data_IF_520199382126
#
_entry.id   IF_520199382126
#
_cell.length_a   1.000
_cell.length_b   1.000
_cell.length_c   1.000
_cell.angle_alpha   90.00
_cell.angle_beta   90.00
_cell.angle_gamma   90.00
#
_symmetry.space_group_name_H-M   'P 1'
#
loop_
_entity.id
_entity.type
_entity.pdbx_description
1 polymer ?
#
# COMPACT_ATOMS: atom_id res chain seq x y z
N UNK A 1 -30.15 44.63 -48.92
CA UNK A 1 -28.47 42.95 -48.77
C UNK A 1 -28.88 42.99 -46.89
N UNK A 2 -28.72 41.79 -46.99
CA UNK A 2 -29.56 40.74 -46.42
C UNK A 2 -29.03 41.45 -44.45
N UNK A 3 -29.98 42.37 -43.89
CA UNK A 3 -30.17 42.29 -42.33
C UNK A 3 -30.50 40.76 -41.95
N UNK A 4 -29.19 39.63 -41.65
CA UNK A 4 -29.06 38.37 -41.03
C UNK A 4 -29.29 38.87 -39.61
N UNK A 5 -30.16 37.98 -39.06
CA UNK A 5 -30.70 38.01 -37.93
C UNK A 5 -29.49 37.46 -36.89
N UNK A 6 -29.16 38.78 -36.09
CA UNK A 6 -27.90 38.61 -34.79
C UNK A 6 -28.35 37.59 -33.69
N UNK A 7 -29.84 38.10 -33.54
CA UNK A 7 -30.65 37.41 -32.41
C UNK A 7 -30.34 35.75 -32.85
N UNK A 8 -30.96 35.22 -33.93
CA UNK A 8 -30.59 33.49 -34.40
C UNK A 8 -29.19 32.93 -34.00
N UNK A 9 -28.14 34.06 -34.33
CA UNK A 9 -26.79 33.97 -34.00
C UNK A 9 -26.16 33.31 -32.64
N UNK A 10 -26.85 34.89 -31.77
CA UNK A 10 -26.91 34.91 -30.48
C UNK A 10 -27.63 33.10 -29.53
N UNK A 11 -28.60 33.21 -30.20
CA UNK A 11 -29.52 31.76 -29.53
C UNK A 11 -28.45 30.68 -30.38
N UNK A 12 -28.07 30.46 -31.03
CA UNK A 12 -27.01 29.23 -32.09
C UNK A 12 -25.85 29.13 -30.84
N UNK A 13 -24.99 30.32 -30.54
CA UNK A 13 -24.18 30.24 -30.21
C UNK A 13 -23.86 30.17 -28.17
N UNK A 14 -25.16 30.47 -27.24
CA UNK A 14 -25.66 29.86 -26.66
C UNK A 14 -26.47 28.37 -26.52
N UNK A 15 -26.79 27.67 -27.29
CA UNK A 15 -26.70 26.38 -27.56
C UNK A 15 -25.31 25.64 -27.94
N UNK A 16 -24.90 26.38 -28.39
CA UNK A 16 -23.76 26.12 -28.28
C UNK A 16 -22.55 25.33 -27.24
N UNK A 17 -22.84 26.79 -26.28
CA UNK A 17 -21.78 26.78 -24.71
C UNK A 17 -22.98 25.64 -23.91
N UNK A 18 -24.03 25.52 -23.81
CA UNK A 18 -24.31 25.04 -23.12
C UNK A 18 -24.55 23.84 -23.58
N UNK A 19 -24.46 22.59 -24.98
CA UNK A 19 -24.28 21.84 -25.64
C UNK A 19 -22.80 21.48 -24.52
N UNK A 20 -21.57 22.38 -24.74
CA UNK A 20 -20.32 22.06 -24.10
C UNK A 20 -20.00 21.82 -22.86
N UNK A 21 -20.57 22.47 -22.36
CA UNK A 21 -21.03 22.26 -20.62
C UNK A 21 -21.46 21.02 -20.07
N UNK A 22 -22.52 21.09 -21.07
CA UNK A 22 -23.14 19.13 -20.49
C UNK A 22 -21.80 18.29 -20.92
N UNK A 23 -21.57 18.77 -22.18
CA UNK A 23 -20.83 17.10 -22.01
C UNK A 23 -19.28 17.02 -21.75
N UNK A 24 -18.91 18.31 -21.32
CA UNK A 24 -17.82 18.53 -20.52
C UNK A 24 -18.17 17.81 -18.69
N UNK A 25 -19.23 18.27 -18.74
CA UNK A 25 -20.00 18.08 -17.27
C UNK A 25 -19.80 16.40 -17.07
N UNK A 26 -20.51 15.73 -18.22
CA UNK A 26 -20.77 14.35 -18.29
C UNK A 26 -19.08 13.41 -17.55
N UNK A 27 -18.28 14.19 -18.72
CA UNK A 27 -16.89 13.50 -18.88
C UNK A 27 -16.78 13.65 -17.22
N UNK A 28 -16.00 15.02 -16.79
CA UNK A 28 -15.95 15.37 -15.59
C UNK A 28 -16.56 14.16 -13.89
N UNK A 29 -17.73 13.57 -14.60
CA UNK A 29 -18.86 13.19 -13.79
C UNK A 29 -18.30 11.64 -13.57
N UNK A 30 -17.89 10.80 -15.26
CA UNK A 30 -17.39 9.75 -15.68
C UNK A 30 -16.06 9.42 -14.78
N UNK A 31 -14.89 10.48 -14.82
CA UNK A 31 -13.81 10.17 -14.29
C UNK A 31 -13.84 10.46 -12.96
N UNK A 32 -14.96 10.76 -12.16
CA UNK A 32 -15.07 11.08 -11.06
C UNK A 32 -15.13 9.75 -10.28
N UNK A 33 -16.36 9.17 -10.98
CA UNK A 33 -16.61 7.61 -9.98
C UNK A 33 -15.45 6.66 -10.71
N UNK A 34 -14.54 6.45 -11.98
CA UNK A 34 -13.88 5.71 -12.04
C UNK A 34 -12.49 5.86 -11.20
N UNK A 35 -11.77 7.16 -10.93
CA UNK A 35 -10.89 7.45 -9.86
C UNK A 35 -11.36 7.33 -7.91
N UNK A 36 -12.71 7.39 -7.92
CA UNK A 36 -13.29 6.93 -6.55
C UNK A 36 -13.06 5.25 -6.44
N UNK A 37 -13.58 4.77 -7.34
CA UNK A 37 -13.55 3.09 -7.66
C UNK A 37 -12.04 2.88 -7.22
N UNK A 38 -10.98 3.27 -8.04
CA UNK A 38 -9.75 2.73 -8.06
C UNK A 38 -9.18 3.40 -7.02
N UNK A 39 -9.18 3.88 -5.72
CA UNK A 39 -8.53 4.27 -4.98
C UNK A 39 -9.65 3.53 -3.32
N UNK A 40 -11.10 3.17 -4.06
CA UNK A 40 -11.40 2.34 -3.02
C UNK A 40 -11.22 0.70 -3.19
N UNK A 41 -11.01 0.38 -4.21
CA UNK A 41 -10.24 -0.58 -4.62
C UNK A 41 -8.91 -0.98 -3.54
N UNK A 42 -8.01 -0.14 -3.99
CA UNK A 42 -6.54 0.02 -3.83
C UNK A 42 -6.66 -0.02 -1.85
N UNK A 43 -7.49 0.24 -1.52
CA UNK A 43 -7.02 0.64 -0.04
C UNK A 43 -8.28 -0.85 0.82
N UNK A 44 -8.54 -1.92 -0.42
CA UNK A 44 -9.70 -2.40 0.35
C UNK A 44 -8.69 -3.71 -0.32
N UNK A 45 -8.40 -3.50 -1.36
CA UNK A 45 -6.64 -4.75 -1.72
C UNK A 45 -5.49 -4.54 -0.57
N UNK A 46 -5.48 -3.49 0.07
CA UNK A 46 -4.32 -3.40 0.89
C UNK A 46 -3.92 -4.55 1.81
N UNK A 47 -3.31 -5.64 1.80
CA UNK A 47 -3.55 -7.15 3.05
C UNK A 47 -3.45 -6.41 4.56
N UNK A 48 -3.77 -5.42 5.21
CA UNK A 48 -3.98 -5.02 6.64
C UNK A 48 -3.41 -6.61 7.65
N UNK A 49 -4.23 -6.99 7.84
CA UNK A 49 -4.18 -8.61 8.28
C UNK A 49 -2.81 -9.10 7.98
N UNK A 50 -2.82 -9.66 6.82
CA UNK A 50 -1.48 -10.78 6.31
C UNK A 50 -0.35 -9.85 7.06
N UNK A 51 -0.13 -8.13 6.62
CA UNK A 51 0.98 -8.20 7.05
C UNK A 51 1.30 -7.68 8.33
N UNK A 52 0.03 -8.03 9.48
CA UNK A 52 -0.24 -7.58 10.61
C UNK A 52 0.40 -8.80 11.74
N UNK A 53 0.00 -10.49 10.76
CA UNK A 53 0.01 -11.48 11.34
C UNK A 53 1.36 -12.01 10.77
N UNK A 54 1.88 -11.47 9.72
CA UNK A 54 3.52 -11.71 9.15
C UNK A 54 4.12 -11.33 10.36
N UNK A 55 4.06 -10.09 10.61
CA UNK A 55 5.07 -9.12 11.57
C UNK A 55 4.68 -9.67 12.87
N UNK A 56 3.61 -9.76 13.41
CA UNK A 56 3.41 -10.82 14.76
C UNK A 56 5.05 -11.91 14.75
N UNK A 57 4.41 -13.14 13.72
CA UNK A 57 5.57 -14.26 13.58
C UNK A 57 6.48 -13.77 13.61
N UNK A 58 7.34 -13.28 12.69
CA UNK A 58 8.32 -12.58 12.67
C UNK A 58 9.32 -12.19 13.84
N UNK A 59 8.16 -10.87 15.00
CA UNK A 59 8.48 -10.63 15.60
C UNK A 59 8.98 -11.57 16.82
N UNK A 60 8.24 -12.72 16.48
CA UNK A 60 7.78 -13.28 17.79
C UNK A 60 9.05 -14.25 17.87
N UNK A 61 9.18 -14.83 16.56
CA UNK A 61 10.42 -15.35 16.24
C UNK A 61 12.19 -14.93 16.59
N UNK A 62 11.79 -13.19 15.97
CA UNK A 62 13.18 -12.62 16.40
C UNK A 62 13.16 -12.62 17.90
N UNK A 63 12.42 -12.92 18.92
CA UNK A 63 12.55 -12.51 20.41
C UNK A 63 13.32 -13.63 20.89
N UNK A 64 12.28 -14.90 20.49
CA UNK A 64 12.73 -16.33 20.91
C UNK A 64 13.75 -17.11 19.91
N UNK A 65 14.55 -16.03 19.17
CA UNK A 65 16.03 -16.64 18.62
C UNK A 65 16.87 -16.30 19.27
N UNK A 66 18.14 -16.57 19.73
CA UNK A 66 19.28 -16.24 20.33
C UNK A 66 20.26 -15.70 19.37
N UNK A 67 20.10 -15.96 17.79
CA UNK A 67 21.10 -15.89 16.98
C UNK A 67 20.38 -16.28 15.42
N UNK A 68 21.07 -15.26 14.89
CA UNK A 68 20.32 -15.07 13.23
C UNK A 68 20.40 -16.57 12.71
N UNK A 69 21.15 -17.43 13.33
CA UNK A 69 20.96 -18.59 12.48
C UNK A 69 19.65 -19.51 12.77
N UNK A 70 19.39 -19.36 13.97
CA UNK A 70 18.12 -19.88 14.45
C UNK A 70 16.94 -19.09 14.21
N UNK A 71 16.93 -17.95 13.78
CA UNK A 71 15.74 -16.90 13.09
C UNK A 71 16.07 -17.11 12.07
N UNK A 72 17.21 -17.31 11.11
CA UNK A 72 16.82 -18.02 9.79
C UNK A 72 16.21 -19.50 9.41
N UNK A 73 16.44 -20.32 10.04
CA UNK A 73 15.52 -21.50 10.27
C UNK A 73 14.05 -21.69 10.39
N UNK A 74 13.31 -20.26 11.48
CA UNK A 74 12.14 -20.02 11.56
C UNK A 74 11.69 -18.62 10.35
N UNK A 75 12.03 -18.34 9.95
CA UNK A 75 11.93 -17.47 8.58
C UNK A 75 11.76 -18.32 7.39
N UNK A 76 12.63 -19.40 7.39
CA UNK A 76 11.91 -20.56 6.07
C UNK A 76 10.73 -21.09 5.97
N UNK A 77 10.45 -21.73 7.31
CA UNK A 77 8.78 -21.83 7.61
C UNK A 77 7.66 -20.81 7.05
N UNK A 78 7.81 -19.45 7.69
CA UNK A 78 7.41 -18.48 8.01
C UNK A 78 7.21 -17.95 6.29
N UNK A 79 8.41 -18.10 5.30
CA UNK A 79 8.34 -18.09 3.85
C UNK A 79 7.32 -18.98 3.13
N UNK A 80 7.52 -20.20 3.94
CA UNK A 80 6.52 -21.18 3.14
C UNK A 80 4.89 -21.15 3.20
N UNK A 81 4.76 -20.14 4.62
CA UNK A 81 3.70 -20.59 4.56
C UNK A 81 2.65 -18.98 3.92
N UNK A 82 3.71 -17.79 4.15
CA UNK A 82 3.20 -17.01 3.45
C UNK A 82 3.35 -17.22 2.00
N UNK A 83 3.88 -17.77 1.25
CA UNK A 83 3.63 -17.88 -0.36
C UNK A 83 2.72 -18.89 -0.27
N UNK A 84 2.07 -20.31 0.77
CA UNK A 84 1.15 -21.01 0.48
C UNK A 84 -0.27 -20.19 0.79
N UNK A 85 -0.25 -19.48 1.91
CA UNK A 85 -1.62 -18.96 1.98
C UNK A 85 -1.89 -17.62 1.93
N UNK A 86 -0.80 -16.98 1.80
CA UNK A 86 -0.99 -15.48 0.72
C UNK A 86 -0.40 -15.25 -0.68
N UNK A 87 0.14 -16.24 -1.03
CA UNK A 87 0.84 -16.03 -2.34
C UNK A 87 1.77 -14.85 -2.14
N UNK A 88 2.29 -14.57 -1.24
CA UNK A 88 3.42 -13.73 -0.71
C UNK A 88 4.39 -13.76 -0.30
N UNK A 89 5.60 -13.41 -0.65
CA UNK A 89 7.41 -13.22 -0.95
C UNK A 89 6.92 -12.42 0.42
N UNK A 90 7.74 -13.06 1.64
CA UNK A 90 7.86 -12.54 3.06
C UNK A 90 9.65 -12.52 3.02
N UNK A 91 10.05 -11.90 3.33
CA UNK A 91 11.50 -12.02 3.70
C UNK A 91 11.65 -11.04 5.01
N UNK A 92 12.99 -11.32 5.94
CA UNK A 92 13.00 -10.89 7.21
C UNK A 92 14.77 -11.08 6.92
N UNK A 93 15.55 -9.56 7.74
CA UNK A 93 16.55 -9.75 8.11
C UNK A 93 16.74 -9.20 9.61
N UNK A 94 17.56 -10.31 10.29
CA UNK A 94 18.00 -9.82 11.88
C UNK A 94 19.27 -9.54 12.06
N UNK A 95 19.68 -8.29 13.11
CA UNK A 95 20.51 -7.95 13.12
C UNK A 95 20.43 -7.97 14.98
N UNK A 96 21.16 -8.64 15.40
CA UNK A 96 21.10 -8.61 17.37
C UNK A 96 22.14 -7.70 17.21
N UNK A 97 21.90 -7.11 19.03
CA UNK A 97 22.88 -6.35 19.75
C UNK A 97 23.44 -5.23 18.11
N UNK A 98 22.69 -4.24 17.42
CA UNK A 98 23.08 -3.25 16.31
C UNK A 98 22.94 -2.13 17.66
N UNK A 99 21.93 -2.10 17.98
CA UNK A 99 22.00 -0.57 18.87
C UNK A 99 21.95 -0.89 20.44
N UNK A 100 22.87 -0.33 21.20
CA UNK A 100 22.78 -0.34 23.03
C UNK A 100 22.10 1.30 23.71
N UNK A 101 21.66 1.18 24.58
CA UNK A 101 21.58 2.50 25.53
C UNK A 101 22.05 1.64 27.13
N UNK A 102 22.00 2.58 27.81
CA UNK A 102 22.17 2.44 28.71
C UNK A 102 22.00 0.87 29.89
N UNK A 103 20.56 0.98 29.55
CA UNK A 103 19.62 0.16 30.16
C UNK A 103 19.12 -1.42 29.11
N UNK A 104 19.37 -1.13 27.76
CA UNK A 104 18.89 -1.75 26.58
C UNK A 104 19.22 -2.08 25.91
N UNK A 105 19.61 -3.86 24.98
CA UNK A 105 20.15 -3.76 23.81
C UNK A 105 18.99 -3.90 22.90
N UNK A 106 19.26 -3.39 21.34
CA UNK A 106 18.15 -3.34 20.39
C UNK A 106 18.26 -4.39 19.21
N UNK A 107 17.46 -5.44 19.10
CA UNK A 107 18.15 -6.16 17.74
C UNK A 107 17.10 -5.46 16.61
N UNK A 108 17.70 -5.18 15.41
CA UNK A 108 17.23 -4.76 14.08
C UNK A 108 16.00 -5.40 13.39
N UNK A 109 14.79 -5.84 13.13
CA UNK A 109 14.29 -6.82 12.49
C UNK A 109 13.77 -5.71 11.15
N UNK A 110 14.52 -6.28 9.79
CA UNK A 110 14.09 -6.00 8.52
C UNK A 110 12.86 -6.42 8.69
N UNK A 111 11.63 -6.11 7.81
CA UNK A 111 10.67 -7.22 7.43
C UNK A 111 10.62 -6.46 5.98
N UNK A 112 10.21 -7.35 4.56
CA UNK A 112 10.14 -7.23 3.54
C UNK A 112 8.82 -8.08 3.00
N UNK A 113 8.01 -7.83 2.56
CA UNK A 113 6.30 -8.23 2.33
C UNK A 113 6.04 -7.78 0.71
N UNK A 114 6.41 -9.03 -0.21
CA UNK A 114 5.51 -8.51 -1.50
C UNK A 114 4.28 -9.79 -2.07
N UNK A 115 3.67 -9.61 -2.55
CA UNK A 115 2.28 -10.42 -3.20
C UNK A 115 1.91 -10.03 -4.28
N UNK A 116 2.64 -9.57 -5.32
CA UNK A 116 2.82 -8.95 -6.52
C UNK A 116 1.88 -7.52 -6.88
N UNK A 117 1.06 -7.23 -5.57
CA UNK A 117 0.56 -6.01 -6.05
C UNK A 117 1.12 -4.67 -5.13
N UNK A 118 0.84 -5.23 -3.81
CA UNK A 118 1.46 -4.42 -2.44
C UNK A 118 3.49 -4.95 -2.09
N UNK A 119 3.65 -3.89 -2.06
CA UNK A 119 4.76 -4.15 -1.35
C UNK A 119 5.15 -3.26 0.03
N UNK A 120 5.53 -3.85 1.02
CA UNK A 120 5.79 -3.45 2.38
C UNK A 120 7.05 -3.63 2.91
N UNK A 121 7.21 -2.33 3.24
CA UNK A 121 9.27 -2.30 4.05
C UNK A 121 9.15 -1.85 5.56
N UNK A 122 9.51 -2.46 6.17
CA UNK A 122 9.40 -2.01 8.31
C UNK A 122 11.04 -2.18 8.44
N UNK A 123 11.40 -1.68 9.27
CA UNK A 123 12.62 -1.33 10.16
C UNK A 123 11.84 -1.83 11.72
N UNK A 124 11.96 -2.59 12.38
CA UNK A 124 11.74 -2.31 13.77
C UNK A 124 12.92 -2.70 14.74
N UNK A 125 12.52 -2.34 15.69
CA UNK A 125 14.08 -2.16 16.83
C UNK A 125 13.07 -2.83 17.62
N UNK A 126 13.76 -4.22 18.75
CA UNK A 126 12.81 -4.90 19.54
C UNK A 126 14.07 -4.69 20.60
N UNK A 127 13.58 -3.94 21.79
CA UNK A 127 14.42 -3.91 22.81
C UNK A 127 14.55 -5.15 23.70
N UNK A 128 16.01 -5.73 24.30
CA UNK A 128 16.31 -6.49 25.18
C UNK A 128 16.75 -6.27 26.44
N UNK A 129 15.96 -6.18 27.34
CA UNK A 129 16.76 -5.82 28.69
C UNK A 129 18.10 -6.10 28.64
N UNK A 130 19.34 -5.69 29.01
CA UNK A 130 20.54 -6.02 29.17
C UNK A 130 20.74 -6.42 30.92
#
# INVERSE_FOLDING_TARGET
MKKLNDNAEWILLMGLIVSFAIIFLAILLNLSVQTGQTASESVAEFPKSQIRDLRAELTDAAITSENAAEFDAKLDAIRRLALYRDNAVADAYVTYDSFADEKYGYTKLRVHYSNGVTEYDEIILLPKKL
#
